data_IF_755966164643
#
_entry.id   IF_755966164643
#
_cell.length_a   1.000
_cell.length_b   1.000
_cell.length_c   1.000
_cell.angle_alpha   90.00
_cell.angle_beta   90.00
_cell.angle_gamma   90.00
#
_symmetry.space_group_name_H-M   'P 1'
#
loop_
_entity.id
_entity.type
_entity.pdbx_description
1 polymer ?
#
# COMPACT_ATOMS: atom_id res chain seq x y z
N UNK A 1 23.84 -15.04 0.95
CA UNK A 1 22.97 -13.55 1.95
C UNK A 1 22.20 -14.29 1.80
N UNK A 2 21.71 -14.12 2.95
CA UNK A 2 20.16 -14.25 3.15
C UNK A 2 19.35 -13.30 2.40
N UNK A 3 18.46 -13.89 1.78
CA UNK A 3 17.56 -13.08 1.02
C UNK A 3 16.48 -12.76 1.23
N UNK A 4 16.35 -10.95 1.59
CA UNK A 4 15.54 -10.26 2.86
C UNK A 4 13.54 -10.35 2.34
N UNK A 5 13.28 -10.75 2.90
CA UNK A 5 11.55 -10.67 2.43
C UNK A 5 11.15 -9.45 2.59
N UNK A 6 10.15 -9.08 1.92
CA UNK A 6 9.26 -8.05 1.74
C UNK A 6 7.56 -8.31 1.53
N UNK A 7 7.30 -7.20 2.02
CA UNK A 7 5.57 -7.26 1.88
C UNK A 7 5.23 -6.24 1.03
N UNK A 8 4.41 -6.41 0.12
CA UNK A 8 3.96 -5.27 -0.82
C UNK A 8 2.69 -5.26 0.42
N UNK A 9 2.28 -4.27 0.51
CA UNK A 9 0.96 -3.36 1.20
C UNK A 9 0.16 -2.75 0.31
N UNK A 10 0.87 -2.18 -1.36
CA UNK A 10 -0.30 -1.96 -2.17
C UNK A 10 0.25 -2.06 -3.64
N UNK A 11 -0.66 -3.16 -4.14
CA UNK A 11 -0.32 -3.89 -5.42
C UNK A 11 -2.31 -3.80 -6.24
N UNK A 12 -1.58 -3.70 -7.05
CA UNK A 12 -3.53 -4.04 -8.38
C UNK A 12 -3.29 -5.36 -8.91
N UNK A 13 -2.53 -6.29 -8.16
CA UNK A 13 -2.31 -7.47 -8.89
C UNK A 13 -3.40 -8.44 -9.23
N UNK A 14 -4.84 -7.89 -8.74
CA UNK A 14 -6.05 -8.75 -9.29
C UNK A 14 -6.48 -8.32 -10.66
N UNK A 15 -6.68 -9.60 -11.24
CA UNK A 15 -7.25 -9.48 -12.85
C UNK A 15 -7.87 -8.78 -13.25
N UNK A 16 -8.65 -8.00 -13.61
CA UNK A 16 -9.79 -7.06 -14.51
C UNK A 16 -10.36 -6.70 -13.34
N UNK A 17 -10.05 -6.35 -12.60
CA UNK A 17 -10.74 -5.47 -11.06
C UNK A 17 -10.83 -4.30 -11.31
N UNK A 18 -9.84 -3.60 -11.98
CA UNK A 18 -9.08 -2.17 -11.80
C UNK A 18 -8.02 -1.99 -12.81
N UNK A 19 -7.73 -0.77 -12.97
CA UNK A 19 -6.82 -0.43 -13.81
C UNK A 19 -5.69 -1.23 -13.52
N UNK A 20 -5.34 -1.68 -12.90
CA UNK A 20 -4.13 -2.85 -13.02
C UNK A 20 -3.78 -4.10 -13.69
N UNK A 21 -3.61 -5.18 -13.51
CA UNK A 21 -3.59 -6.46 -13.78
C UNK A 21 -5.16 -6.62 -14.99
N UNK A 22 -4.72 -6.58 -15.95
CA UNK A 22 -5.77 -6.85 -17.17
C UNK A 22 -6.36 -8.46 -17.36
N UNK A 23 -5.64 -9.35 -17.37
CA UNK A 23 -5.45 -10.42 -17.32
C UNK A 23 -4.57 -11.54 -16.68
N UNK A 24 -5.12 -12.81 -16.41
CA UNK A 24 -4.07 -13.66 -15.32
C UNK A 24 -2.86 -13.57 -15.89
N UNK A 25 -2.39 -13.64 -17.51
CA UNK A 25 -1.13 -13.21 -17.61
C UNK A 25 -0.46 -12.64 -17.23
N UNK A 26 -0.89 -10.98 -16.98
CA UNK A 26 -0.36 -10.27 -16.65
C UNK A 26 -0.07 -10.27 -14.94
N UNK A 27 -1.01 -10.67 -13.95
CA UNK A 27 -1.04 -11.08 -13.09
C UNK A 27 0.47 -12.43 -12.79
N UNK A 28 0.18 -13.36 -13.60
CA UNK A 28 1.53 -14.23 -13.82
C UNK A 28 2.94 -13.32 -13.72
N UNK A 29 3.11 -12.51 -14.94
CA UNK A 29 4.45 -11.91 -14.87
C UNK A 29 4.68 -10.92 -13.70
N UNK A 30 3.57 -10.38 -13.51
CA UNK A 30 3.91 -9.72 -11.52
C UNK A 30 4.24 -10.46 -11.04
N UNK A 31 3.78 -11.79 -10.42
CA UNK A 31 4.52 -12.66 -9.28
C UNK A 31 5.37 -12.84 -9.53
N UNK A 32 6.04 -13.54 -10.94
CA UNK A 32 7.37 -13.58 -11.34
C UNK A 32 8.12 -12.36 -10.93
N UNK A 33 7.77 -11.17 -11.15
CA UNK A 33 8.59 -10.39 -10.71
C UNK A 33 8.78 -9.87 -9.32
N UNK A 34 7.71 -10.07 -8.93
CA UNK A 34 7.54 -9.76 -7.27
C UNK A 34 8.35 -10.98 -6.33
N UNK A 35 8.07 -12.22 -6.90
CA UNK A 35 9.08 -13.18 -6.42
C UNK A 35 10.71 -12.99 -6.84
N UNK A 36 11.18 -12.48 -7.38
CA UNK A 36 12.23 -12.52 -8.25
C UNK A 36 12.80 -10.85 -7.47
N UNK A 37 12.05 -10.47 -6.96
CA UNK A 37 12.55 -9.28 -6.14
C UNK A 37 12.42 -9.26 -4.48
N UNK A 38 11.96 -10.57 -3.92
CA UNK A 38 12.18 -10.94 -2.63
C UNK A 38 10.98 -10.47 -1.93
N UNK A 39 9.95 -9.92 -2.61
CA UNK A 39 8.49 -9.80 -2.31
C UNK A 39 7.49 -11.56 -1.79
N UNK A 40 7.62 -11.73 -0.37
CA UNK A 40 7.06 -12.82 -0.26
C UNK A 40 5.81 -12.45 0.40
N UNK A 41 4.84 -11.66 0.24
CA UNK A 41 3.17 -11.57 0.62
C UNK A 41 3.17 -9.98 -0.12
N UNK A 42 1.70 -10.22 -0.72
CA UNK A 42 0.92 -8.72 -1.34
C UNK A 42 -0.12 -8.95 -0.62
N UNK A 43 -0.55 -7.53 -0.25
CA UNK A 43 -1.85 -6.94 -0.43
C UNK A 43 -2.46 -6.48 -1.77
N UNK A 44 -3.46 -7.48 -1.91
CA UNK A 44 -3.84 -6.74 -2.95
C UNK A 44 -5.23 -5.62 -2.73
N UNK A 45 -4.95 -4.75 -3.54
CA UNK A 45 -5.88 -3.50 -2.97
C UNK A 45 -6.15 -3.11 -4.47
N UNK A 46 -7.19 -3.51 -5.48
CA UNK A 46 -7.92 -2.53 -6.24
C UNK A 46 -8.59 -1.66 -5.60
N UNK A 47 -8.82 -0.25 -6.52
CA UNK A 47 -9.34 0.52 -6.70
C UNK A 47 -10.86 0.45 -6.14
N UNK A 48 -11.10 1.12 -5.32
CA UNK A 48 -12.72 1.54 -4.33
C UNK A 48 -13.25 2.59 -4.47
N UNK A 49 -13.86 3.15 -5.16
CA UNK A 49 -14.21 4.39 -5.39
C UNK A 49 -13.69 5.53 -6.16
N UNK A 50 -12.74 4.94 -7.42
CA UNK A 50 -12.52 5.44 -8.11
C UNK A 50 -12.93 5.39 -9.74
N UNK A 51 -12.27 6.55 -10.07
CA UNK A 51 -12.91 6.22 -11.82
C UNK A 51 -12.15 5.18 -12.34
N UNK A 52 -11.17 4.72 -11.73
CA UNK A 52 -9.98 3.25 -12.40
C UNK A 52 -10.91 2.14 -12.12
N UNK A 53 -12.16 2.12 -10.77
CA UNK A 53 -12.46 0.61 -10.67
C UNK A 53 -13.32 1.10 -9.23
N UNK A 54 -14.37 0.17 -9.25
CA UNK A 54 -15.17 0.20 -7.97
C UNK A 54 -15.02 -1.25 -7.70
N UNK A 55 -14.28 -1.68 -7.26
CA UNK A 55 -14.04 -3.63 -6.98
C UNK A 55 -15.28 -3.78 -5.52
N UNK A 56 -16.34 -4.88 -5.87
CA UNK A 56 -16.89 -5.30 -4.91
C UNK A 56 -16.18 -6.38 -4.48
N UNK A 57 -16.23 -6.52 -3.28
CA UNK A 57 -15.90 -7.61 -2.03
C UNK A 57 -16.34 -9.29 -2.68
N UNK A 58 -17.13 -9.39 -3.51
CA UNK A 58 -17.27 -10.70 -4.41
C UNK A 58 -16.35 -10.89 -5.78
N UNK A 59 -16.08 -9.68 -6.01
CA UNK A 59 -15.13 -9.68 -7.51
C UNK A 59 -13.94 -10.10 -6.69
N UNK A 60 -12.97 -9.15 -5.53
CA UNK A 60 -11.95 -9.11 -4.88
C UNK A 60 -11.79 -10.43 -4.72
N UNK A 61 -12.60 -11.08 -3.78
CA UNK A 61 -12.61 -12.58 -3.14
C UNK A 61 -12.54 -13.46 -4.20
N UNK A 62 -13.55 -13.38 -5.55
CA UNK A 62 -13.21 -14.83 -6.59
C UNK A 62 -11.84 -14.23 -7.33
N UNK A 63 -11.48 -12.77 -7.90
CA UNK A 63 -9.81 -12.84 -8.10
C UNK A 63 -8.92 -13.28 -6.89
N UNK A 64 -8.85 -12.86 -5.65
CA UNK A 64 -7.87 -13.03 -4.74
C UNK A 64 -7.86 -15.19 -4.57
N UNK A 65 -8.64 -15.71 -5.42
CA UNK A 65 -8.52 -17.21 -5.14
C UNK A 65 -8.12 -17.37 -6.59
N UNK A 66 -8.52 -16.98 -7.50
CA UNK A 66 -7.51 -17.38 -8.71
C UNK A 66 -6.06 -17.07 -8.88
N UNK A 67 -5.92 -15.80 -7.64
CA UNK A 67 -4.28 -15.60 -7.54
C UNK A 67 -3.66 -16.37 -6.91
N UNK A 68 -4.43 -16.87 -5.93
CA UNK A 68 -3.85 -18.14 -4.71
C UNK A 68 -3.57 -19.39 -5.54
N UNK A 69 -4.27 -19.66 -6.48
CA UNK A 69 -4.26 -21.05 -7.25
C UNK A 69 -2.95 -20.42 -8.16
N UNK A 70 -2.75 -19.79 -8.36
CA UNK A 70 -2.13 -19.54 -9.47
C UNK A 70 -0.73 -19.35 -8.83
N UNK A 71 -0.43 -18.97 -7.40
CA UNK A 71 0.71 -18.93 -7.27
C UNK A 71 1.37 -20.81 -6.07
N UNK A 72 -0.13 -21.42 -6.01
CA UNK A 72 0.40 -23.11 -6.15
C UNK A 72 1.06 -23.48 -6.95
N UNK A 73 -0.26 -23.18 -7.97
CA UNK A 73 0.83 -24.07 -9.57
C UNK A 73 2.00 -23.58 -9.96
N UNK A 74 2.12 -22.36 -9.54
CA UNK A 74 3.90 -21.88 -9.85
C UNK A 74 4.89 -22.06 -9.07
N UNK A 75 4.74 -22.98 -8.43
CA UNK A 75 4.87 -23.60 -6.58
C UNK A 75 5.97 -22.47 -6.08
N UNK A 76 5.23 -20.96 -6.19
CA UNK A 76 5.85 -20.03 -5.10
C UNK A 76 5.36 -19.89 -3.99
N UNK A 77 6.91 -19.92 -2.64
CA UNK A 77 6.22 -19.73 -1.52
C UNK A 77 6.10 -18.47 -1.20
N UNK A 78 4.61 -17.87 -1.51
CA UNK A 78 4.28 -16.36 -1.47
C UNK A 78 2.87 -16.50 -0.77
N UNK A 79 2.60 -15.25 0.08
CA UNK A 79 1.04 -15.12 0.05
C UNK A 79 0.27 -14.09 -0.42
N UNK A 80 -0.93 -13.98 -0.52
CA UNK A 80 -1.64 -13.07 -1.15
C UNK A 80 -3.03 -12.54 -0.05
N UNK A 81 -3.02 -11.29 0.21
CA UNK A 81 -4.64 -11.06 1.36
C UNK A 81 -5.07 -9.73 0.78
N UNK A 82 -6.62 -9.86 0.69
CA UNK A 82 -7.74 -9.28 0.66
C UNK A 82 -6.89 -7.76 0.91
N UNK A 83 -7.58 -6.35 0.59
CA UNK A 83 -7.34 -5.15 0.76
C UNK A 83 -8.05 -4.39 -0.07
N UNK A 84 -8.22 -2.68 -0.39
CA UNK A 84 -8.55 -2.11 -1.26
C UNK A 84 -7.94 -0.63 -0.93
N UNK A 85 -7.22 -0.32 -1.86
CA UNK A 85 -7.38 1.23 -2.00
C UNK A 85 -8.93 2.30 -2.44
N UNK A 86 -9.11 2.46 -0.98
CA UNK A 86 -10.33 3.53 -0.91
C UNK A 86 -10.17 4.48 -1.41
N UNK A 87 -10.66 5.16 -2.32
CA UNK A 87 -10.41 6.99 -2.55
C UNK A 87 -11.88 7.34 -1.87
N UNK A 88 -11.30 8.36 -1.37
CA UNK A 88 -12.31 8.66 0.67
C UNK A 88 -12.98 10.33 -0.04
N UNK A 89 -14.13 9.32 0.02
CA UNK A 89 -15.59 10.05 0.23
C UNK A 89 -16.18 9.78 0.80
N UNK A 90 -17.16 10.83 1.58
CA UNK A 90 -18.01 10.77 2.54
C UNK A 90 -18.87 9.56 2.57
N UNK A 91 -19.37 8.94 1.56
CA UNK A 91 -20.15 8.03 1.54
C UNK A 91 -19.39 6.46 1.89
N UNK A 92 -18.13 6.29 1.54
CA UNK A 92 -17.43 5.35 2.21
C UNK A 92 -17.48 4.85 3.93
N UNK A 93 -17.88 5.90 5.02
CA UNK A 93 -18.20 5.56 6.54
C UNK A 93 -19.32 4.72 6.09
N UNK A 94 -20.47 5.31 5.49
CA UNK A 94 -21.24 4.24 5.36
C UNK A 94 -21.29 2.75 5.00
N UNK A 95 -20.34 2.64 3.82
CA UNK A 95 -19.95 1.47 3.31
C UNK A 95 -18.86 0.70 4.08
N UNK A 96 -18.16 1.39 4.73
CA UNK A 96 -17.55 0.66 6.32
C UNK A 96 -18.60 -0.07 7.25
N UNK A 97 -19.56 0.63 7.74
CA UNK A 97 -20.77 0.35 8.35
C UNK A 97 -21.14 -1.44 7.94
N UNK A 98 -21.29 -0.94 6.84
CA UNK A 98 -22.18 -2.05 5.52
C UNK A 98 -21.18 -3.01 5.47
N UNK A 99 -20.19 -3.00 5.84
CA UNK A 99 -18.70 -4.52 5.40
C UNK A 99 -18.60 -4.39 4.17
N UNK A 100 -19.26 -3.06 2.86
CA UNK A 100 -18.53 -3.18 1.81
C UNK A 100 -17.07 -2.85 1.33
N UNK A 101 -16.65 -2.53 2.01
CA UNK A 101 -14.69 -2.19 2.41
C UNK A 101 -14.14 -3.17 2.77
N UNK A 102 -13.02 -4.22 1.68
CA UNK A 102 -12.32 -4.62 2.45
C UNK A 102 -11.14 -4.18 3.28
N UNK A 103 -11.25 -4.00 4.20
CA UNK A 103 -9.95 -4.09 5.00
C UNK A 103 -8.38 -4.69 4.56
N UNK A 104 -6.87 -4.66 4.85
CA UNK A 104 -5.91 -4.82 5.16
C UNK A 104 -6.29 -5.97 5.82
N UNK A 105 -6.06 -7.72 5.00
CA UNK A 105 -5.87 -8.53 5.75
C UNK A 105 -7.31 -9.24 6.48
N UNK A 106 -8.19 -8.61 6.49
CA UNK A 106 -9.37 -8.62 7.15
C UNK A 106 -9.13 -7.96 8.91
N UNK A 107 -8.10 -7.30 8.59
CA UNK A 107 -7.28 -6.50 10.28
C UNK A 107 -8.30 -4.88 9.83
N UNK A 108 -8.36 -4.14 11.29
CA UNK A 108 -8.96 -2.83 11.46
C UNK A 108 -8.46 -1.72 10.45
N UNK A 109 -7.06 -1.52 9.93
CA UNK A 109 -6.68 -1.27 8.37
C UNK A 109 -7.22 -0.91 7.57
N UNK A 110 -7.18 0.16 7.17
CA UNK A 110 -7.93 0.53 5.50
C UNK A 110 -6.75 1.42 5.13
N UNK A 111 -6.92 1.22 3.63
CA UNK A 111 -5.60 2.04 2.83
C UNK A 111 -6.53 3.50 2.10
N UNK A 112 -6.46 4.06 2.27
CA UNK A 112 -6.90 5.45 1.99
C UNK A 112 -5.73 6.59 1.13
N UNK A 113 -6.87 6.44 0.12
CA UNK A 113 -6.10 7.20 -1.39
C UNK A 113 -6.99 9.33 -1.38
N UNK A 114 -6.76 10.03 -1.68
CA UNK A 114 -7.18 11.41 -1.76
C UNK A 114 -6.75 11.71 -2.81
N UNK A 115 -7.40 12.40 -4.01
CA UNK A 115 -6.68 13.68 -5.00
C UNK A 115 -5.60 14.16 -4.31
N UNK A 116 -4.60 13.73 -5.43
CA UNK A 116 -3.07 15.15 -5.62
C UNK A 116 -3.40 16.48 -5.26
N UNK A 117 -4.56 17.17 -4.97
CA UNK A 117 -4.82 18.45 -4.66
C UNK A 117 -5.85 18.46 -3.61
N UNK A 118 -5.44 17.28 -3.15
CA UNK A 118 -6.89 17.36 -1.66
C UNK A 118 -6.29 18.71 -0.53
N UNK A 119 -6.94 19.43 -0.04
CA UNK A 119 -6.60 20.36 0.79
C UNK A 119 -5.98 19.18 2.42
N UNK A 120 -5.08 20.05 2.93
CA UNK A 120 -4.52 19.12 4.49
C UNK A 120 -5.99 18.92 5.42
N UNK A 121 -6.75 19.72 5.54
CA UNK A 121 -8.26 20.33 6.75
C UNK A 121 -8.96 18.53 6.07
N UNK A 122 -9.21 18.70 4.76
CA UNK A 122 -9.32 17.56 4.12
C UNK A 122 -9.04 15.88 4.59
N UNK A 123 -7.61 15.86 4.27
CA UNK A 123 -6.99 14.57 4.72
C UNK A 123 -7.49 14.28 6.34
N UNK A 124 -7.17 15.47 7.16
CA UNK A 124 -7.17 15.41 8.59
C UNK A 124 -8.67 14.88 8.94
N UNK A 125 -9.82 15.46 8.61
CA UNK A 125 -10.83 15.34 8.33
C UNK A 125 -11.18 14.07 8.22
N UNK A 126 -10.85 13.52 7.49
CA UNK A 126 -11.17 12.19 6.54
C UNK A 126 -10.34 11.19 7.79
N UNK A 127 -9.30 11.29 8.09
CA UNK A 127 -8.81 10.33 9.33
C UNK A 127 -9.49 10.52 10.46
N UNK A 128 -9.52 11.75 10.94
CA UNK A 128 -10.60 11.69 12.18
C UNK A 128 -11.79 10.89 12.12
N UNK A 129 -13.03 10.72 10.85
CA UNK A 129 -13.91 10.47 10.95
C UNK A 129 -14.04 9.10 10.65
N UNK A 130 -13.17 8.25 9.93
CA UNK A 130 -12.40 7.01 9.99
C UNK A 130 -12.14 6.24 11.09
N UNK A 131 -10.95 6.65 12.03
CA UNK A 131 -10.61 6.43 13.05
C UNK A 131 -12.27 5.87 14.31
N UNK A 132 -13.08 7.27 14.13
CA UNK A 132 -14.21 6.93 14.96
C UNK A 132 -15.08 6.25 14.49
N UNK A 133 -14.89 5.68 13.05
CA UNK A 133 -15.93 4.10 13.17
C UNK A 133 -14.96 3.11 13.63
N UNK A 134 -13.61 2.95 14.25
CA UNK A 134 -12.88 2.11 14.71
C UNK A 134 -11.92 1.46 14.05
N UNK A 135 -11.45 2.13 13.00
CA UNK A 135 -10.42 1.96 11.82
C UNK A 135 -9.52 2.48 12.24
N UNK A 136 -8.20 2.12 11.83
CA UNK A 136 -6.96 2.86 11.54
C UNK A 136 -6.67 2.92 10.20
N UNK A 137 -6.60 4.20 10.13
CA UNK A 137 -6.04 4.75 8.75
C UNK A 137 -4.39 4.35 8.12
N UNK A 138 -4.17 3.52 7.08
CA UNK A 138 -3.15 4.17 6.15
C UNK A 138 -3.44 4.84 4.96
N UNK A 139 -2.88 5.73 4.97
CA UNK A 139 -2.98 7.04 4.00
C UNK A 139 -1.77 6.24 2.67
N UNK A 140 -2.52 6.33 1.49
CA UNK A 140 -1.73 5.45 0.45
C UNK A 140 -0.87 6.76 -0.26
N UNK A 141 0.51 6.08 -0.62
CA UNK A 141 1.34 7.11 -1.02
C UNK A 141 1.72 8.50 -1.50
N UNK A 142 1.48 9.15 0.02
CA UNK A 142 1.63 10.60 0.66
C UNK A 142 2.61 11.62 0.18
N UNK A 143 3.77 10.81 -0.95
CA UNK A 143 4.37 11.78 -1.40
C UNK A 143 3.86 12.51 -2.75
N UNK A 144 2.26 11.88 -3.28
CA UNK A 144 1.42 12.41 -4.09
C UNK A 144 1.13 13.29 -4.05
N UNK A 145 0.79 13.74 -2.63
CA UNK A 145 -0.16 14.98 -2.25
C UNK A 145 0.35 16.46 -1.98
N UNK A 146 0.23 17.30 -2.71
CA UNK A 146 0.44 18.86 -3.30
C UNK A 146 0.52 19.10 -1.99
N UNK A 147 -0.92 18.90 -0.69
CA UNK A 147 -0.21 19.94 0.73
C UNK A 147 0.54 19.45 1.72
N UNK A 148 1.13 17.72 1.09
CA UNK A 148 1.96 17.40 2.03
C UNK A 148 3.02 17.11 1.93
N UNK A 149 3.82 17.16 0.28
CA UNK A 149 4.83 17.37 -0.34
C UNK A 149 5.70 18.55 0.03
N UNK A 150 5.03 19.43 0.37
CA UNK A 150 5.44 20.76 0.45
C UNK A 150 6.14 21.50 2.36
N UNK A 151 5.23 19.95 2.88
CA UNK A 151 5.30 20.32 4.35
C UNK A 151 5.56 19.41 5.03
N UNK A 152 6.34 18.92 5.88
CA UNK A 152 6.73 17.57 6.68
C UNK A 152 6.41 17.68 7.90
N UNK A 153 5.57 18.61 8.50
CA UNK A 153 4.86 19.08 9.76
C UNK A 153 3.35 18.41 9.65
N UNK A 154 2.82 18.25 8.25
CA UNK A 154 1.60 17.89 7.74
C UNK A 154 1.88 16.85 8.39
N UNK A 155 2.98 16.10 8.10
CA UNK A 155 2.91 14.50 7.97
C UNK A 155 3.15 13.85 9.16
N UNK A 156 4.37 14.96 10.39
CA UNK A 156 3.86 14.34 11.68
C UNK A 156 2.48 14.83 12.31
N UNK A 157 1.67 15.47 11.98
CA UNK A 157 0.52 15.63 12.47
C UNK A 157 -0.07 14.93 12.33
N UNK A 158 -0.26 13.97 10.86
CA UNK A 158 -1.34 12.95 10.82
C UNK A 158 -0.75 11.83 10.99
N UNK A 159 0.60 11.55 11.85
CA UNK A 159 1.25 10.63 12.51
C UNK A 159 0.86 10.64 13.44
N UNK A 160 0.84 11.81 14.40
CA UNK A 160 0.43 12.13 15.77
C UNK A 160 -1.02 12.05 16.05
N UNK A 161 -2.22 12.35 14.92
CA UNK A 161 -3.37 11.88 14.85
C UNK A 161 -3.44 10.17 14.71
N UNK A 162 -2.62 9.35 14.76
CA UNK A 162 -2.71 8.33 15.14
C UNK A 162 -2.73 7.57 13.29
N UNK A 163 -2.24 8.31 12.77
CA UNK A 163 -2.38 8.01 11.22
C UNK A 163 -0.54 7.17 10.67
N UNK A 164 -0.98 5.81 9.94
CA UNK A 164 -0.05 5.45 9.05
C UNK A 164 0.86 5.69 7.76
N UNK A 165 1.98 6.00 7.13
CA UNK A 165 2.18 6.29 6.28
C UNK A 165 3.02 5.52 5.43
N UNK A 166 1.81 5.38 4.26
CA UNK A 166 2.62 4.35 3.44
C UNK A 166 3.05 5.29 1.76
N UNK A 167 4.58 4.69 1.46
CA UNK A 167 5.01 5.10 0.55
C UNK A 167 5.18 4.57 -0.75
N UNK A 168 5.59 4.62 -2.02
CA UNK A 168 5.82 3.73 -2.66
C UNK A 168 7.27 3.06 -3.10
N UNK A 169 7.87 2.06 -3.31
CA UNK A 169 8.80 1.75 -3.49
C UNK A 169 10.06 2.50 -4.29
N UNK A 170 9.17 3.13 -5.46
CA UNK A 170 9.83 3.85 -6.45
C UNK A 170 10.13 5.33 -6.33
N UNK A 171 9.56 5.71 -5.12
CA UNK A 171 9.50 7.08 -5.05
C UNK A 171 10.66 7.05 -4.33
N UNK A 172 11.46 6.36 -3.40
CA UNK A 172 11.85 5.81 -2.38
C UNK A 172 13.53 6.12 -3.08
N UNK A 173 13.73 5.70 -4.73
CA UNK A 173 14.58 5.92 -5.29
C UNK A 173 14.49 6.87 -6.46
N UNK A 174 13.49 7.85 -6.22
CA UNK A 174 12.81 8.05 -7.32
C UNK A 174 13.62 9.58 -7.64
N UNK A 175 13.33 10.65 -8.45
CA UNK A 175 13.69 11.43 -9.14
C UNK A 175 14.22 12.52 -8.50
N UNK A 176 14.88 13.46 -8.91
CA UNK A 176 15.42 15.04 -7.99
C UNK A 176 14.69 15.64 -7.38
N UNK A 177 13.19 16.03 -8.02
CA UNK A 177 11.69 16.52 -7.57
C UNK A 177 11.58 15.45 -6.17
N UNK A 178 11.14 14.51 -5.72
CA UNK A 178 10.80 13.87 -4.67
C UNK A 178 11.94 13.58 -3.54
N UNK A 179 12.87 13.34 -4.36
CA UNK A 179 14.29 12.88 -3.50
C UNK A 179 14.16 13.26 -2.25
N UNK A 180 14.30 15.09 -2.29
CA UNK A 180 13.74 16.17 -1.07
C UNK A 180 12.98 15.20 -0.02
N UNK A 181 11.82 14.97 -0.36
CA UNK A 181 10.87 15.11 0.52
C UNK A 181 10.85 13.46 1.15
N UNK A 182 11.46 12.73 0.16
CA UNK A 182 11.52 11.08 0.65
C UNK A 182 12.35 11.27 1.65
N UNK A 183 13.45 11.96 1.56
CA UNK A 183 14.70 12.21 2.44
C UNK A 183 14.40 12.15 3.64
N UNK A 184 13.62 13.80 3.78
CA UNK A 184 12.88 14.46 5.08
C UNK A 184 12.32 13.11 6.10
N UNK A 185 11.21 12.94 5.45
CA UNK A 185 10.02 12.11 5.95
C UNK A 185 10.79 10.44 6.75
N UNK A 186 11.58 10.14 5.89
CA UNK A 186 12.47 8.79 6.14
C UNK A 186 13.49 9.25 7.68
N UNK A 187 14.40 10.37 7.21
CA UNK A 187 15.00 10.45 8.53
C UNK A 187 14.61 10.84 9.87
N UNK A 188 13.07 11.22 9.51
CA UNK A 188 12.40 11.49 11.16
C UNK A 188 11.36 10.12 11.26
N UNK A 189 12.05 8.54 10.59
CA UNK A 189 11.01 7.62 10.88
C UNK A 189 9.36 7.97 10.34
N UNK A 190 9.07 8.17 9.71
CA UNK A 190 7.50 8.85 9.46
C UNK A 190 7.18 7.94 8.57
N UNK A 191 7.78 7.46 7.55
CA UNK A 191 7.35 6.31 6.94
C UNK A 191 7.39 4.81 7.98
N UNK A 192 5.82 4.14 7.99
CA UNK A 192 5.27 2.90 8.32
C UNK A 192 5.39 1.90 7.42
N UNK A 193 4.74 2.41 6.15
CA UNK A 193 4.45 0.61 5.64
C UNK A 193 5.46 1.56 3.82
N UNK A 194 5.84 0.57 3.10
CA UNK A 194 5.91 0.70 1.89
C UNK A 194 5.08 -0.26 0.51
N UNK A 195 4.73 0.35 -0.01
CA UNK A 195 3.98 -0.34 -1.39
C UNK A 195 4.84 -0.39 -2.33
N UNK A 196 4.11 -1.18 -3.44
CA UNK A 196 5.09 -1.02 -5.04
C UNK A 196 4.28 -0.12 -5.85
N UNK A 197 2.61 -0.05 -5.78
CA UNK A 197 1.45 0.18 -6.49
C UNK A 197 1.68 0.00 -7.93
N UNK A 198 1.98 -1.34 -7.95
CA UNK A 198 1.84 -1.94 -9.15
C UNK A 198 1.23 -2.19 -9.93
N UNK A 199 0.88 -1.97 -11.27
CA UNK A 199 -0.56 -2.13 -11.91
C UNK A 199 -0.38 -3.15 -13.24
N UNK A 200 1.13 -3.07 -13.78
CA UNK A 200 1.41 -4.21 -14.70
C UNK A 200 2.95 -4.81 -14.79
N UNK A 201 3.23 -5.79 -15.72
CA UNK A 201 4.29 -6.10 -15.36
C UNK A 201 5.48 -5.28 -16.05
N UNK A 202 5.74 -4.19 -16.80
CA UNK A 202 6.13 -3.60 -17.68
C UNK A 202 7.04 -2.03 -17.29
N UNK A 203 5.96 -1.41 -17.10
CA UNK A 203 5.36 -0.07 -16.49
C UNK A 203 5.72 0.60 -15.33
N UNK A 204 4.53 -0.08 -14.65
CA UNK A 204 4.24 0.06 -13.08
C UNK A 204 4.53 -1.14 -12.82
N UNK A 205 6.03 -1.91 -12.63
CA UNK A 205 5.89 -3.66 -12.09
C UNK A 205 6.23 -3.54 -10.28
N UNK A 206 6.03 -4.21 -9.92
CA UNK A 206 6.45 -4.67 -8.39
C UNK A 206 8.01 -4.89 -8.35
N UNK A 207 8.60 -3.49 -8.81
CA UNK A 207 9.70 -3.36 -7.85
C UNK A 207 10.11 -2.89 -6.48
N UNK A 208 10.48 -3.12 -5.85
CA UNK A 208 10.81 -3.15 -4.63
C UNK A 208 12.31 -3.13 -3.64
N UNK A 209 13.33 -4.17 -4.31
CA UNK A 209 14.76 -4.76 -3.78
C UNK A 209 15.52 -3.66 -3.58
N UNK A 210 15.40 -2.36 -4.65
CA UNK A 210 16.42 -1.35 -5.00
C UNK A 210 16.24 -0.52 -3.84
N UNK A 211 14.88 0.08 -3.28
CA UNK A 211 14.38 1.00 -2.60
C UNK A 211 15.12 -0.10 -1.31
N UNK A 212 14.68 -1.18 -0.81
CA UNK A 212 15.16 -1.63 0.10
C UNK A 212 16.48 -1.60 0.32
N UNK A 213 17.47 -1.57 -0.69
CA UNK A 213 18.88 -1.57 -0.38
C UNK A 213 18.91 -0.23 0.07
N UNK A 214 18.42 1.09 -0.88
CA UNK A 214 18.43 2.19 -0.85
C UNK A 214 18.40 2.57 1.12
N UNK A 215 17.08 2.15 1.62
CA UNK A 215 16.82 2.63 2.94
C UNK A 215 17.68 1.65 4.00
N UNK A 216 18.25 0.86 3.73
CA UNK A 216 18.96 -0.26 4.57
C UNK A 216 20.67 0.66 4.57
N UNK A 217 21.09 0.94 3.61
CA UNK A 217 22.16 1.65 3.30
C UNK A 217 22.25 3.05 4.10
N UNK A 218 21.01 4.17 3.76
CA UNK A 218 20.89 4.59 4.69
C UNK A 218 20.06 5.18 5.63
N UNK A 219 19.67 4.60 6.20
CA UNK A 219 19.04 4.41 7.52
C UNK A 219 18.89 3.66 8.04
N UNK A 220 19.74 2.43 7.83
CA UNK A 220 20.69 1.13 8.91
C UNK A 220 18.98 0.09 8.26
N UNK A 221 19.54 -1.20 9.05
CA UNK A 221 18.59 -2.57 8.67
C UNK A 221 17.62 -2.36 9.32
N UNK A 222 17.36 -2.05 10.92
CA UNK A 222 16.15 -2.26 11.84
C UNK A 222 15.33 -1.71 10.98
N UNK A 223 15.52 -0.06 10.77
CA UNK A 223 14.48 0.64 9.92
C UNK A 223 13.74 -0.34 8.70
N UNK A 224 14.71 -0.12 7.90
CA UNK A 224 14.22 -1.35 6.45
C UNK A 224 13.23 -2.69 7.00
N UNK A 225 13.98 -3.31 7.56
CA UNK A 225 13.41 -4.26 7.95
C UNK A 225 11.34 -4.07 8.56
N UNK A 226 11.46 -2.65 9.56
CA UNK A 226 10.50 -2.10 10.17
C UNK A 226 9.13 -1.71 9.16
N UNK A 227 10.22 -1.52 7.89
CA UNK A 227 9.01 -0.66 7.02
C UNK A 227 8.58 -1.81 5.82
N UNK A 228 9.53 -2.54 5.19
CA UNK A 228 9.39 -3.31 4.51
C UNK A 228 8.77 -4.96 5.06
N UNK A 229 8.65 -4.78 6.29
CA UNK A 229 8.43 -6.18 6.51
C UNK A 229 7.89 -6.50 7.97
N UNK A 230 8.65 -6.17 9.28
CA UNK A 230 7.61 -5.88 10.62
C UNK A 230 6.61 -5.50 10.52
N UNK A 231 6.18 -3.97 10.24
CA UNK A 231 4.83 -3.17 10.24
C UNK A 231 3.82 -4.18 9.44
N UNK A 232 3.69 -4.83 8.28
CA UNK A 232 3.15 -5.08 7.76
C UNK A 232 2.73 -6.50 8.05
N UNK A 233 3.73 -7.03 8.90
CA UNK A 233 3.16 -8.75 9.29
C UNK A 233 2.23 -8.18 10.95
N UNK A 234 2.07 -6.79 11.53
CA UNK A 234 2.03 -6.65 12.36
C UNK A 234 0.41 -6.19 11.96
N UNK A 235 0.33 -5.56 10.61
CA UNK A 235 -0.92 -5.03 10.18
C UNK A 235 -1.89 -6.19 9.60
N UNK A 236 -1.48 -7.19 9.34
CA UNK A 236 -2.08 -8.41 9.03
C UNK A 236 -2.37 -9.14 10.06
N UNK A 237 -2.08 -9.06 11.21
CA UNK A 237 -2.29 -9.70 12.57
C UNK A 237 -3.37 -8.90 13.34
N UNK A 238 -3.78 -7.86 12.83
CA UNK A 238 -4.17 -6.46 13.48
C UNK A 238 -3.80 -5.61 14.51
N UNK A 239 -2.37 -5.90 14.88
CA UNK A 239 -1.57 -5.78 15.64
C UNK A 239 -1.45 -4.11 15.44
N UNK A 240 -0.86 -3.39 16.90
CA UNK A 240 -0.73 -1.87 16.17
C UNK A 240 0.83 -1.58 16.07
N UNK A 241 1.42 -0.47 15.04
CA UNK A 241 2.45 -0.42 14.12
C UNK A 241 2.89 0.69 14.92
#
# INVERSE_FOLDING_TARGET
>A
MKMNKYIDMHCHILPGVDDGAKHLKDTKEMLEIAYQEGIRVIVATPHHHDRRGKASIQQLNCQLQKVKELIQEMNMNMKVYPGMEVFFVQEILDELDQGIIATIGKSRYILIEFSPEAPFSYIQRAVQEVQMKGYRVIIAHVERYSCLTKNIDKIRSLVEMGAYIQVNASSIIGGFTIKHFMKSIMKEHLVHLVGTDAHDPNHRSPLMRKAAIYVERKHGHAYMEQIFWRNGVAVLRNEKI
#
